data_IF_070116313023
#
_entry.id   IF_070116313023
#
_cell.length_a   1.000
_cell.length_b   1.000
_cell.length_c   1.000
_cell.angle_alpha   90.00
_cell.angle_beta   90.00
_cell.angle_gamma   90.00
#
_symmetry.space_group_name_H-M   'P 1'
#
loop_
_entity.id
_entity.type
_entity.pdbx_description
1 polymer ?
#
# COMPACT_ATOMS: atom_id res chain seq x y z
N UNK A 1 20.85 9.79 8.82
CA UNK A 1 19.72 10.07 8.16
C UNK A 1 18.62 8.82 7.43
N UNK A 2 17.18 9.60 7.58
CA UNK A 2 16.12 8.95 7.97
C UNK A 2 15.89 7.19 8.64
N UNK A 3 16.85 6.55 8.68
CA UNK A 3 17.54 5.62 9.24
C UNK A 3 16.99 5.84 10.85
N UNK A 4 16.90 6.99 11.68
CA UNK A 4 17.11 7.44 13.07
C UNK A 4 15.99 7.98 13.20
N UNK A 5 14.77 8.39 12.41
CA UNK A 5 13.61 8.81 12.58
C UNK A 5 12.79 7.64 13.77
N UNK A 6 11.93 7.83 14.54
CA UNK A 6 11.28 6.68 15.40
C UNK A 6 10.26 5.99 14.44
N UNK A 7 9.80 4.93 14.63
CA UNK A 7 8.90 3.75 13.61
C UNK A 7 7.45 4.65 13.37
N UNK A 8 7.35 5.29 14.17
CA UNK A 8 5.61 6.00 14.40
C UNK A 8 5.66 7.46 13.35
N UNK A 9 6.90 8.12 13.32
CA UNK A 9 7.08 8.92 12.30
C UNK A 9 7.52 8.39 10.87
N UNK A 10 7.92 7.32 10.74
CA UNK A 10 8.16 6.48 9.08
C UNK A 10 6.60 6.00 8.74
N UNK A 11 5.91 5.76 10.09
CA UNK A 11 4.14 5.21 9.78
C UNK A 11 3.55 6.63 9.46
N UNK A 12 3.76 8.01 9.91
CA UNK A 12 3.00 9.25 9.74
C UNK A 12 3.10 9.51 8.32
N UNK A 13 4.68 9.54 7.62
CA UNK A 13 5.09 9.94 6.75
C UNK A 13 4.40 8.59 5.70
N UNK A 14 4.36 7.22 5.61
CA UNK A 14 3.87 6.59 4.88
C UNK A 14 2.22 6.54 4.61
N UNK A 15 1.83 6.93 5.68
CA UNK A 15 0.40 7.47 5.16
C UNK A 15 -0.03 8.92 5.22
N UNK A 16 0.87 9.38 4.17
CA UNK A 16 0.77 10.68 3.42
C UNK A 16 1.19 10.64 2.04
N UNK A 17 1.87 9.31 2.09
CA UNK A 17 1.97 8.94 0.37
C UNK A 17 0.90 8.06 -0.12
N UNK A 18 0.99 7.89 -1.69
CA UNK A 18 0.45 6.87 -2.19
C UNK A 18 0.25 5.17 -1.90
N UNK A 19 -0.14 4.86 -1.86
CA UNK A 19 -0.10 3.17 -1.68
C UNK A 19 1.37 2.57 -2.36
N UNK A 20 1.28 2.73 -3.60
CA UNK A 20 2.30 2.07 -4.85
C UNK A 20 3.60 3.20 -4.06
N UNK A 21 3.67 4.04 -3.67
CA UNK A 21 4.81 4.69 -3.27
C UNK A 21 5.31 3.98 -1.91
N UNK A 22 4.45 4.17 -1.10
CA UNK A 22 4.58 3.29 -0.07
C UNK A 22 5.33 2.09 0.19
N UNK A 23 4.79 1.14 -0.24
CA UNK A 23 5.17 -0.53 -0.87
C UNK A 23 6.31 0.32 -1.57
N UNK A 24 6.96 1.01 -2.22
CA UNK A 24 8.13 0.92 -3.25
C UNK A 24 9.07 1.31 -1.90
N UNK A 25 8.68 2.19 -0.87
CA UNK A 25 9.38 2.40 -0.17
C UNK A 25 10.32 1.14 0.58
N UNK A 26 9.94 -0.07 0.59
CA UNK A 26 10.53 -1.76 1.15
C UNK A 26 11.51 -1.77 0.55
N UNK A 27 12.09 -1.04 -0.33
CA UNK A 27 13.89 -1.58 -0.97
C UNK A 27 14.52 -0.67 -0.32
N UNK A 28 13.91 0.21 0.48
CA UNK A 28 15.43 1.35 1.33
C UNK A 28 15.98 0.30 2.60
N UNK A 29 15.33 0.14 2.87
CA UNK A 29 15.59 -1.29 4.10
C UNK A 29 14.83 -2.29 4.73
N UNK A 30 15.14 -3.31 5.58
CA UNK A 30 14.49 -3.93 6.09
C UNK A 30 13.29 -3.35 6.96
N UNK A 31 13.74 -2.81 7.80
CA UNK A 31 13.00 -1.60 8.34
C UNK A 31 11.86 -0.67 8.10
N UNK A 32 11.98 -0.17 6.68
CA UNK A 32 10.88 0.29 5.85
C UNK A 32 10.28 -0.53 5.45
N UNK A 33 10.44 -2.05 4.75
CA UNK A 33 9.75 -3.25 4.58
C UNK A 33 8.84 -3.84 5.95
N UNK A 34 9.33 -3.78 6.74
CA UNK A 34 8.93 -4.40 8.47
C UNK A 34 7.12 -2.58 8.41
N UNK A 35 7.57 -1.91 8.43
CA UNK A 35 6.87 -0.83 8.61
C UNK A 35 5.68 -0.75 7.77
N UNK A 36 5.41 -0.47 6.49
CA UNK A 36 5.00 -0.73 5.05
C UNK A 36 4.08 -1.89 5.21
N UNK A 37 4.34 -2.65 5.95
CA UNK A 37 3.60 -4.07 6.18
C UNK A 37 2.52 -3.95 7.82
N UNK A 38 2.75 -3.07 8.69
CA UNK A 38 2.03 -2.41 9.66
C UNK A 38 0.98 -1.39 9.62
N UNK A 39 1.24 -0.48 8.12
CA UNK A 39 0.06 0.52 8.25
C UNK A 39 -1.22 0.30 8.78
N UNK A 40 -2.03 1.41 9.52
CA UNK A 40 -3.44 0.95 9.66
C UNK A 40 -4.02 1.34 8.73
N UNK A 41 -4.07 1.97 7.43
CA UNK A 41 -4.63 2.96 6.52
C UNK A 41 -4.16 2.16 5.06
N UNK A 42 -4.84 1.68 4.40
CA UNK A 42 -4.05 1.31 3.07
C UNK A 42 -5.32 2.02 1.92
N UNK A 43 -4.77 3.14 1.12
CA UNK A 43 -5.93 3.39 -0.19
C UNK A 43 -4.88 3.44 -1.70
N UNK A 44 -6.21 2.79 -2.32
CA UNK A 44 -5.46 2.45 -3.27
C UNK A 44 -6.52 3.05 -4.31
N UNK A 45 -5.94 3.17 -5.68
CA UNK A 45 -6.60 4.31 -6.53
C UNK A 45 -6.00 3.72 -8.01
N UNK A 46 -7.07 3.38 -8.45
CA UNK A 46 -7.01 3.18 -10.50
C UNK A 46 -7.16 3.64 -11.09
N UNK A 47 -6.99 5.37 -11.10
CA UNK A 47 -7.22 6.44 -12.05
C UNK A 47 -5.88 6.77 -12.86
N UNK A 48 -4.88 5.93 -11.98
CA UNK A 48 -3.86 5.71 -12.88
C UNK A 48 -3.85 4.81 -14.31
N UNK A 49 -4.44 4.78 -15.29
CA UNK A 49 -4.03 3.76 -16.34
C UNK A 49 -3.51 4.45 -17.44
N UNK A 50 -2.26 4.33 -17.35
CA UNK A 50 -1.46 4.02 -18.57
C UNK A 50 -1.75 2.77 -18.80
N UNK A 51 -1.85 2.97 -20.88
CA UNK A 51 -2.22 1.39 -20.98
C UNK A 51 -1.82 0.38 -21.32
N UNK A 52 -0.90 0.14 -20.02
CA UNK A 52 0.68 -1.14 -20.04
C UNK A 52 0.57 -1.64 -18.45
N UNK A 53 -0.22 -1.01 -17.45
CA UNK A 53 -0.71 -1.22 -16.41
C UNK A 53 -0.87 -2.47 -15.89
N UNK A 54 0.00 -3.36 -14.84
CA UNK A 54 -0.68 -4.76 -14.44
C UNK A 54 -1.78 -3.89 -13.25
N UNK A 55 -2.94 -4.72 -13.33
CA UNK A 55 -4.10 -4.74 -13.02
C UNK A 55 -4.10 -4.08 -11.29
N UNK A 56 -4.24 -2.75 -10.65
CA UNK A 56 -4.52 -2.60 -9.42
C UNK A 56 -4.51 -3.38 -8.62
N UNK A 57 -5.50 -4.48 -8.97
CA UNK A 57 -5.91 -5.95 -8.44
C UNK A 57 -4.94 -6.92 -8.43
N UNK A 58 -3.84 -7.08 -9.41
CA UNK A 58 -2.79 -7.56 -9.10
C UNK A 58 -1.81 -7.48 -7.79
N UNK A 59 -1.75 -5.76 -7.55
CA UNK A 59 -0.89 -5.26 -6.83
C UNK A 59 -1.60 -5.14 -5.33
N UNK A 60 -3.16 -4.91 -5.13
CA UNK A 60 -3.97 -5.48 -4.03
C UNK A 60 -4.01 -6.87 -3.25
N UNK A 61 -3.79 -8.23 -4.46
CA UNK A 61 -3.80 -8.90 -3.64
C UNK A 61 -1.88 -9.39 -3.29
N UNK A 62 -1.31 -8.82 -4.09
CA UNK A 62 0.17 -9.15 -3.57
C UNK A 62 0.70 -8.31 -2.47
N UNK A 63 0.04 -7.22 -2.46
CA UNK A 63 0.49 -6.31 -1.18
C UNK A 63 -0.52 -6.08 0.14
N UNK A 64 -2.00 -7.37 -0.21
CA UNK A 64 -2.35 -7.43 1.10
C UNK A 64 -1.96 -8.86 1.85
N UNK A 65 -1.17 -9.79 0.93
CA UNK A 65 -0.40 -11.11 1.41
C UNK A 65 0.88 -10.73 2.06
N UNK A 66 0.99 -9.83 1.82
CA UNK A 66 2.35 -9.40 2.57
C UNK A 66 2.23 -8.54 3.96
N UNK A 67 0.91 -7.79 4.11
CA UNK A 67 0.78 -6.94 5.11
C UNK A 67 0.28 -7.81 6.26
N UNK A 68 0.99 -7.59 7.34
CA UNK A 68 1.29 -8.39 8.66
C UNK A 68 0.24 -7.75 9.77
N UNK A 69 -0.38 -6.34 9.75
CA UNK A 69 -1.71 -6.08 11.11
C UNK A 69 -1.98 -6.89 11.43
N UNK A 70 -2.52 -6.78 12.81
CA UNK A 70 -3.71 -7.54 13.04
C UNK A 70 -5.23 -7.04 12.59
N UNK A 71 -5.10 -5.46 12.83
CA UNK A 71 -6.55 -5.14 12.24
C UNK A 71 -6.19 -3.70 11.71
N UNK A 72 -6.83 -3.82 10.04
CA UNK A 72 -6.87 -2.83 9.22
C UNK A 72 -7.46 -2.16 9.85
N UNK A 73 -7.59 -0.90 10.02
CA UNK A 73 -8.49 0.78 10.41
C UNK A 73 -9.48 0.84 9.28
N UNK A 74 -8.57 1.10 8.36
CA UNK A 74 -8.50 1.76 7.12
C UNK A 74 -8.50 1.22 5.55
N UNK A 75 -9.58 0.72 4.94
CA UNK A 75 -9.07 0.19 3.32
C UNK A 75 -10.70 1.16 2.56
N UNK A 76 -9.33 2.09 1.82
CA UNK A 76 -10.13 2.31 0.85
C UNK A 76 -9.52 1.94 -0.41
N UNK A 77 -10.44 1.28 -1.26
CA UNK A 77 -10.52 1.10 -2.82
C UNK A 77 -11.38 1.57 -3.90
N UNK A 78 -10.58 2.55 -4.56
CA UNK A 78 -11.03 3.17 -5.63
C UNK A 78 -11.17 2.30 -6.55
N UNK A 79 -12.58 1.75 -7.17
CA UNK A 79 -12.37 0.70 -8.54
C UNK A 79 -12.50 1.76 -9.40
N UNK A 80 -11.52 1.23 -10.57
CA UNK A 80 -11.45 1.93 -11.78
C UNK A 80 -12.64 1.09 -12.76
N UNK A 81 -12.92 1.53 -14.28
CA UNK A 81 -13.90 0.49 -15.44
C UNK A 81 -13.14 -0.98 -15.22
N UNK A 82 -12.04 -0.95 -14.83
CA UNK A 82 -11.79 -2.57 -15.14
C UNK A 82 -12.00 -3.55 -14.22
N UNK A 83 -12.41 -3.04 -13.38
CA UNK A 83 -12.91 -3.83 -11.89
C UNK A 83 -14.03 -5.20 -12.95
N UNK A 84 -13.12 -6.59 -12.09
CA UNK A 84 -13.87 -7.84 -12.07
C UNK A 84 -14.22 -7.88 -10.81
N UNK A 85 -15.73 -7.75 -11.01
CA UNK A 85 -17.09 -7.57 -10.08
C UNK A 85 -17.20 -8.91 -10.48
N UNK A 86 -16.25 -9.81 -9.04
CA UNK A 86 -16.56 -11.16 -8.49
C UNK A 86 -17.88 -10.33 -7.58
N UNK A 87 -18.74 -10.87 -8.08
CA UNK A 87 -20.08 -11.04 -6.75
C UNK A 87 -19.70 -12.21 -5.71
N UNK A 88 -19.88 -11.49 -4.63
CA UNK A 88 -20.13 -12.56 -3.27
C UNK A 88 -21.00 -12.03 -3.10
#
# INVERSE_FOLDING_TARGET
MINNLPDDLLVQILLHVPIKDAVSTMILSKRWRSIWTMLPALDYDDSDIDGESKSIWYFIDKSMQLHKTPVLQNLYIELGHGCPVVLM
#
